data_IF_388047493286
#
_entry.id   IF_388047493286
#
_cell.length_a   1.000
_cell.length_b   1.000
_cell.length_c   1.000
_cell.angle_alpha   90.00
_cell.angle_beta   90.00
_cell.angle_gamma   90.00
#
_symmetry.space_group_name_H-M   'P 1'
#
loop_
_entity.id
_entity.type
_entity.pdbx_description
1 polymer ?
#
# COMPACT_ATOMS: atom_id res chain seq x y z
N UNK A 1 -39.33 2.61 4.91
CA UNK A 1 -38.65 0.96 5.17
C UNK A 1 -38.26 1.52 6.76
N UNK A 2 -38.22 -0.04 7.60
CA UNK A 2 -37.91 0.35 8.84
C UNK A 2 -36.71 1.03 9.36
N UNK A 3 -36.59 2.24 10.08
CA UNK A 3 -35.49 2.78 10.05
C UNK A 3 -34.87 2.10 11.43
N UNK A 4 -35.17 0.75 11.91
CA UNK A 4 -34.78 0.22 13.39
C UNK A 4 -33.73 -1.13 13.22
N UNK A 5 -33.46 -1.28 11.38
CA UNK A 5 -32.83 -2.93 10.67
C UNK A 5 -31.25 -2.14 10.44
N UNK A 6 -30.87 -3.38 11.17
CA UNK A 6 -29.08 -2.71 10.76
C UNK A 6 -28.71 -4.02 10.45
N UNK A 7 -27.67 -4.05 9.28
CA UNK A 7 -27.69 -5.23 8.66
C UNK A 7 -25.81 -5.47 8.66
N UNK A 8 -25.77 -6.53 8.83
CA UNK A 8 -23.76 -7.04 8.71
C UNK A 8 -23.88 -8.07 7.58
N UNK A 9 -22.84 -7.52 6.81
CA UNK A 9 -22.39 -9.09 6.38
C UNK A 9 -20.40 -8.90 5.76
N UNK A 10 -20.19 -10.47 5.48
CA UNK A 10 -19.17 -11.07 5.33
C UNK A 10 -18.80 -11.21 3.82
N UNK A 11 -17.72 -10.30 3.89
CA UNK A 11 -16.99 -10.42 1.99
C UNK A 11 -15.78 -11.05 2.32
N UNK A 12 -15.32 -12.02 1.79
CA UNK A 12 -14.03 -12.28 1.33
C UNK A 12 -13.42 -11.16 0.41
N UNK A 13 -12.65 -10.91 0.10
CA UNK A 13 -11.69 -10.26 -0.89
C UNK A 13 -10.64 -10.86 -1.33
N UNK A 14 -11.06 -11.49 -3.04
CA UNK A 14 -9.91 -12.14 -3.59
C UNK A 14 -9.66 -11.18 -5.17
N UNK A 15 -8.81 -11.17 -5.53
CA UNK A 15 -8.77 -10.32 -6.69
C UNK A 15 -9.36 -8.62 -6.69
N UNK A 16 -9.88 -8.20 -5.53
CA UNK A 16 -9.96 -7.17 -5.51
C UNK A 16 -11.77 -7.18 -5.35
N UNK A 17 -12.38 -8.17 -5.98
CA UNK A 17 -13.74 -8.83 -5.30
C UNK A 17 -14.56 -9.10 -4.44
N UNK A 18 -15.17 -8.56 -3.70
CA UNK A 18 -15.79 -9.35 -2.40
C UNK A 18 -16.88 -10.61 -2.97
N UNK A 19 -16.61 -11.47 -2.42
CA UNK A 19 -17.60 -12.61 -2.02
C UNK A 19 -18.02 -12.92 -0.63
N UNK A 20 -19.73 -12.99 -0.83
CA UNK A 20 -20.42 -13.12 0.68
C UNK A 20 -19.91 -14.63 0.83
N UNK A 21 -19.55 -14.79 1.90
CA UNK A 21 -18.94 -15.68 2.95
C UNK A 21 -20.63 -16.18 3.98
N UNK A 22 -20.31 -17.28 4.43
CA UNK A 22 -21.48 -17.35 5.58
C UNK A 22 -21.78 -16.77 6.63
N UNK A 23 -22.06 -16.55 7.72
CA UNK A 23 -22.36 -15.35 8.93
C UNK A 23 -21.95 -16.14 9.68
N UNK A 24 -20.62 -16.63 10.20
CA UNK A 24 -19.66 -17.48 11.09
C UNK A 24 -18.89 -16.58 11.68
N UNK A 25 -18.11 -16.95 12.77
CA UNK A 25 -16.57 -16.70 13.06
C UNK A 25 -15.90 -17.54 12.39
N UNK A 26 -15.84 -18.79 11.76
CA UNK A 26 -15.55 -20.11 11.40
C UNK A 26 -15.03 -19.44 9.81
N UNK A 27 -15.43 -18.28 9.24
CA UNK A 27 -15.40 -17.74 7.78
C UNK A 27 -13.94 -16.53 8.20
N UNK A 28 -13.44 -16.13 9.31
CA UNK A 28 -12.46 -15.87 9.56
C UNK A 28 -10.97 -16.70 9.93
N UNK A 29 -10.62 -17.12 8.49
CA UNK A 29 -9.31 -17.84 8.76
C UNK A 29 -7.74 -17.19 8.19
N UNK A 30 -7.02 -18.00 8.95
CA UNK A 30 -5.56 -17.57 9.34
C UNK A 30 -4.92 -17.17 7.29
N UNK A 31 -5.98 -17.97 6.40
CA UNK A 31 -5.82 -17.66 4.80
C UNK A 31 -5.65 -16.70 3.89
N UNK A 32 -7.32 -16.34 4.67
CA UNK A 32 -8.19 -14.89 3.72
C UNK A 32 -8.07 -13.74 4.80
N UNK A 33 -8.78 -12.93 3.42
CA UNK A 33 -8.81 -11.48 4.18
C UNK A 33 -10.22 -11.18 3.79
N UNK A 34 -10.98 -10.94 5.31
CA UNK A 34 -12.64 -10.57 4.92
C UNK A 34 -12.89 -9.42 5.67
N UNK A 35 -13.62 -8.38 4.99
CA UNK A 35 -14.41 -7.02 4.71
C UNK A 35 -15.49 -7.59 5.67
N UNK A 36 -15.70 -7.13 6.78
CA UNK A 36 -17.34 -7.22 7.62
C UNK A 36 -17.75 -5.77 7.72
N UNK A 37 -18.88 -5.52 6.94
CA UNK A 37 -19.62 -4.64 6.77
C UNK A 37 -20.79 -4.52 7.57
N UNK A 38 -20.91 -3.51 8.63
CA UNK A 38 -21.47 -3.44 10.18
C UNK A 38 -21.78 -2.33 10.06
N UNK A 39 -23.25 -1.99 10.10
CA UNK A 39 -24.08 -1.27 9.95
C UNK A 39 -24.75 -1.03 11.10
N UNK A 40 -24.24 -1.67 12.56
CA UNK A 40 -24.25 -1.23 13.49
C UNK A 40 -23.60 -0.33 14.62
N UNK A 41 -22.16 -0.67 14.07
CA UNK A 41 -21.61 0.08 14.76
C UNK A 41 -20.78 1.13 13.88
N UNK A 42 -21.54 0.87 12.66
CA UNK A 42 -20.97 2.17 11.10
C UNK A 42 -19.44 1.96 10.86
N UNK A 43 -18.90 0.84 10.81
CA UNK A 43 -17.50 0.63 10.64
C UNK A 43 -17.67 -0.73 9.63
N UNK A 44 -16.49 -0.64 9.07
CA UNK A 44 -15.66 -1.92 7.81
C UNK A 44 -14.67 -2.15 8.72
N UNK A 45 -14.53 -3.53 9.45
CA UNK A 45 -13.90 -4.69 9.78
C UNK A 45 -12.92 -5.23 8.85
N UNK A 46 -11.49 -5.01 8.97
CA UNK A 46 -10.83 -5.62 7.96
C UNK A 46 -10.25 -6.83 8.80
N UNK A 47 -10.43 -7.60 8.59
CA UNK A 47 -9.72 -9.01 8.95
C UNK A 47 -8.55 -9.29 7.55
N UNK A 48 -7.49 -9.21 8.79
CA UNK A 48 -6.14 -10.20 8.02
C UNK A 48 -5.67 -11.28 8.29
N UNK A 49 -6.13 -11.98 8.16
CA UNK A 49 -5.66 -13.57 8.09
C UNK A 49 -3.73 -13.57 8.16
N UNK A 50 -3.52 -14.46 9.08
CA UNK A 50 -1.75 -14.27 9.07
C UNK A 50 -0.99 -14.76 8.08
N UNK A 51 -1.71 -15.48 7.20
CA UNK A 51 -0.96 -16.19 5.92
C UNK A 51 -1.13 -15.39 4.73
N UNK A 52 -1.58 -14.29 5.19
CA UNK A 52 -1.83 -12.96 3.55
C UNK A 52 -0.58 -12.75 3.60
N UNK A 53 -0.17 -12.21 2.57
CA UNK A 53 1.08 -11.35 1.52
C UNK A 53 0.52 -10.13 1.95
N UNK A 54 1.97 -9.18 1.60
CA UNK A 54 1.26 -8.14 1.38
C UNK A 54 0.71 -7.49 0.51
N UNK A 55 0.83 -7.67 -1.21
CA UNK A 55 0.15 -7.76 -1.70
C UNK A 55 -1.77 -7.33 -1.95
N UNK A 56 -2.25 -8.96 -1.54
CA UNK A 56 -3.15 -9.19 -1.10
C UNK A 56 -3.86 -8.05 0.09
N UNK A 57 -2.77 -7.75 1.40
CA UNK A 57 -3.35 -7.03 2.02
C UNK A 57 -3.38 -5.41 1.59
N UNK A 58 -2.40 -5.35 0.77
CA UNK A 58 -2.58 -4.15 0.45
C UNK A 58 -3.73 -3.55 -0.98
N UNK A 59 -4.21 -4.82 -1.57
CA UNK A 59 -5.46 -4.90 -2.89
C UNK A 59 -6.74 -5.53 -2.00
N UNK A 60 -6.95 -5.75 -0.74
CA UNK A 60 -7.58 -5.60 -0.03
C UNK A 60 -7.78 -4.40 0.57
N UNK A 61 -7.32 -3.65 1.48
CA UNK A 61 -7.36 -2.18 1.42
C UNK A 61 -7.87 -1.29 0.73
N UNK A 62 -7.63 -1.62 -0.45
CA UNK A 62 -8.15 -0.48 -1.54
C UNK A 62 -9.55 -1.06 -1.91
N UNK A 63 -9.77 -2.33 -2.19
CA UNK A 63 -11.18 -2.87 -1.91
C UNK A 63 -12.00 -2.72 -0.80
N UNK A 64 -11.57 -2.52 0.01
CA UNK A 64 -12.12 -2.18 1.75
C UNK A 64 -12.41 -0.67 1.24
N UNK A 65 -11.85 0.41 0.89
CA UNK A 65 -12.17 1.40 0.56
C UNK A 65 -13.57 1.77 0.08
N UNK A 66 -13.91 1.11 -1.46
CA UNK A 66 -14.44 0.99 -2.21
C UNK A 66 -15.83 0.82 -1.58
N UNK A 67 -15.58 -0.52 -0.99
CA UNK A 67 -16.69 -1.11 -0.08
C UNK A 67 -17.26 0.08 1.05
N UNK A 68 -16.71 0.78 1.92
CA UNK A 68 -17.20 1.76 3.06
C UNK A 68 -17.75 2.87 1.97
N UNK A 69 -17.55 3.72 1.38
CA UNK A 69 -18.22 3.88 0.00
C UNK A 69 -19.50 3.97 -0.90
N UNK A 70 -19.08 3.09 -1.58
CA UNK A 70 -20.39 2.42 -2.40
C UNK A 70 -21.44 1.30 -1.70
N UNK A 71 -21.14 0.56 -0.62
CA UNK A 71 -21.52 -0.53 -0.30
C UNK A 71 -21.35 -1.60 -1.03
N UNK A 72 -22.17 -2.56 -0.65
CA UNK A 72 -22.54 -4.10 -1.34
C UNK A 72 -23.74 -4.49 -1.80
N UNK A 73 -23.78 -4.44 -2.79
CA UNK A 73 -25.32 -5.03 -3.50
C UNK A 73 -25.74 -6.56 -2.93
N UNK A 74 -27.04 -6.50 -2.29
CA UNK A 74 -27.17 -7.72 -1.92
C UNK A 74 -28.97 -7.82 -2.27
N UNK A 75 -29.35 -8.56 -3.32
CA UNK A 75 -30.83 -8.54 -3.94
C UNK A 75 -30.74 -6.93 -4.63
N UNK A 76 -32.10 -7.04 -4.01
CA UNK A 76 -32.15 -5.21 -3.98
C UNK A 76 -32.23 -4.19 -3.51
N UNK A 77 -30.56 -4.43 -2.97
CA UNK A 77 -30.83 -3.34 -1.31
C UNK A 77 -29.26 -3.01 -1.34
N UNK A 78 -28.51 -2.10 -1.34
CA UNK A 78 -27.00 -2.02 -0.95
C UNK A 78 -26.92 -1.92 0.68
N UNK A 79 -25.61 -2.69 0.96
CA UNK A 79 -25.48 -3.02 2.74
C UNK A 79 -24.39 -2.07 2.75
N UNK A 80 -24.31 -1.80 4.00
CA UNK A 80 -22.59 -0.62 4.51
C UNK A 80 -22.42 0.12 3.61
N UNK A 81 -23.14 1.24 2.70
CA UNK A 81 -22.96 2.20 2.31
C UNK A 81 -22.81 3.55 3.19
N UNK A 82 -21.46 4.46 3.13
CA UNK A 82 -21.19 5.50 3.26
C UNK A 82 -20.95 5.12 4.95
N UNK A 83 -20.19 3.85 5.14
CA UNK A 83 -19.46 3.72 6.70
C UNK A 83 -18.52 4.45 7.31
N UNK A 84 -18.46 4.89 8.72
CA UNK A 84 -17.70 5.35 9.05
C UNK A 84 -15.95 5.33 8.53
N UNK A 85 -15.77 4.51 9.35
CA UNK A 85 -14.07 4.08 9.13
C UNK A 85 -13.99 2.23 8.83
N UNK A 86 -12.20 2.41 8.34
CA UNK A 86 -11.81 0.80 8.67
C UNK A 86 -11.05 0.63 9.54
N UNK A 87 -11.60 -0.13 10.32
CA UNK A 87 -10.71 -0.93 11.53
C UNK A 87 -10.19 -1.93 11.01
N UNK A 88 -8.51 -2.04 10.89
CA UNK A 88 -7.83 -3.37 10.61
C UNK A 88 -7.86 -4.17 11.63
N UNK A 89 -7.93 -5.27 11.40
CA UNK A 89 -7.75 -6.10 12.93
C UNK A 89 -6.50 -7.49 11.80
N UNK A 90 -5.53 -7.65 12.42
CA UNK A 90 -4.33 -8.19 11.87
C UNK A 90 -4.04 -9.74 12.46
N UNK A 91 -3.94 -10.75 12.19
CA UNK A 91 -4.82 -11.74 12.92
C UNK A 91 -3.54 -12.20 13.11
N UNK A 92 -2.32 -11.87 12.46
CA UNK A 92 -0.57 -12.11 13.17
C UNK A 92 0.20 -11.55 14.36
N UNK A 93 -0.61 -10.88 14.50
CA UNK A 93 -0.67 -9.88 15.65
C UNK A 93 -1.17 -9.87 16.96
N UNK A 94 -2.54 -10.42 17.09
CA UNK A 94 -3.55 -10.65 17.78
C UNK A 94 -3.10 -10.31 19.31
N UNK A 95 -2.72 -11.29 19.40
CA UNK A 95 -1.72 -11.80 20.89
C UNK A 95 -1.05 -10.78 21.47
N UNK A 96 -0.36 -9.73 21.13
CA UNK A 96 0.80 -9.15 21.09
C UNK A 96 -0.04 -7.70 21.19
N UNK A 97 -0.61 -7.45 20.40
CA UNK A 97 -1.57 -5.92 20.11
C UNK A 97 -2.97 -5.83 20.98
N UNK A 98 -2.78 -5.02 21.69
CA UNK A 98 -3.74 -5.17 22.51
C UNK A 98 -5.10 -4.56 21.62
N UNK A 99 -4.67 -3.60 20.43
CA UNK A 99 -5.88 -2.37 19.77
C UNK A 99 -6.62 -3.39 18.98
N UNK A 100 -5.58 -4.75 18.00
CA UNK A 100 -6.40 -5.39 17.03
C UNK A 100 -6.71 -6.07 18.14
N UNK A 101 -6.61 -6.92 19.26
CA UNK A 101 -7.20 -8.19 20.41
C UNK A 101 -8.77 -7.22 20.84
N UNK A 102 -9.18 -5.86 21.04
CA UNK A 102 -10.13 -5.02 21.21
C UNK A 102 -10.76 -5.45 20.10
N UNK A 103 -10.68 -5.15 18.93
CA UNK A 103 -11.18 -4.92 17.64
C UNK A 103 -11.90 -6.35 17.23
N UNK A 104 -11.28 -7.29 17.39
CA UNK A 104 -11.56 -8.83 17.55
C UNK A 104 -12.70 -9.23 18.27
N UNK A 105 -12.25 -8.57 19.86
CA UNK A 105 -13.55 -8.77 20.64
C UNK A 105 -14.90 -8.02 20.48
N UNK A 106 -14.51 -7.10 19.72
CA UNK A 106 -16.11 -6.50 18.88
C UNK A 106 -16.73 -7.08 17.92
N UNK A 107 -15.63 -7.33 16.79
CA UNK A 107 -16.42 -8.58 15.89
C UNK A 107 -17.09 -9.71 16.77
N UNK A 108 -16.57 -10.69 17.96
CA UNK A 108 -16.98 -11.76 18.18
C UNK A 108 -18.19 -11.40 18.95
N UNK A 109 -18.51 -10.49 19.50
CA UNK A 109 -19.84 -9.79 19.94
C UNK A 109 -20.70 -9.93 18.92
N UNK A 110 -20.69 -9.35 17.95
CA UNK A 110 -21.57 -9.60 16.53
C UNK A 110 -22.16 -10.52 16.40
N UNK A 111 -21.33 -11.58 16.09
CA UNK A 111 -21.41 -13.06 16.01
C UNK A 111 -22.19 -13.75 16.81
N UNK A 112 -22.21 -12.90 18.74
CA UNK A 112 -22.56 -13.70 19.69
C UNK A 112 -23.89 -12.41 19.96
N UNK A 113 -24.26 -11.76 19.23
CA UNK A 113 -25.69 -10.85 19.69
C UNK A 113 -26.71 -11.33 19.05
N UNK A 114 -27.83 -11.51 19.04
CA UNK A 114 -29.20 -12.52 18.71
C UNK A 114 -29.44 -11.30 17.30
N UNK A 115 -29.69 -12.16 16.40
CA UNK A 115 -29.58 -11.78 14.65
C UNK A 115 -30.59 -12.73 14.08
N UNK A 116 -31.38 -12.30 13.09
CA UNK A 116 -31.55 -13.41 11.89
C UNK A 116 -31.10 -13.39 10.94
N UNK A 117 -30.19 -14.63 10.12
CA UNK A 117 -29.16 -14.60 9.63
C UNK A 117 -30.07 -14.71 7.78
N UNK A 118 -30.13 -14.07 7.11
CA UNK A 118 -31.15 -14.40 5.57
C UNK A 118 -29.67 -15.11 5.11
N UNK A 119 -30.32 -16.23 4.29
CA UNK A 119 -29.82 -17.07 3.01
C UNK A 119 -28.45 -17.43 3.97
N UNK A 120 -28.38 -17.69 4.85
CA UNK A 120 -26.66 -17.99 6.00
C UNK A 120 -25.80 -16.64 5.53
N UNK A 121 -26.32 -15.66 4.91
CA UNK A 121 -24.61 -14.57 4.56
C UNK A 121 -25.21 -13.91 5.41
N UNK A 122 -26.22 -12.79 5.16
CA UNK A 122 -27.04 -11.18 6.00
C UNK A 122 -27.28 -12.01 6.93
N UNK A 123 -26.62 -11.25 8.37
CA UNK A 123 -27.18 -11.13 9.35
C UNK A 123 -28.03 -9.88 9.76
N UNK A 124 -29.34 -9.62 10.13
CA UNK A 124 -30.09 -8.70 10.13
C UNK A 124 -30.53 -8.41 12.13
N UNK A 125 -30.28 -7.57 12.53
CA UNK A 125 -30.49 -6.94 13.80
C UNK A 125 -31.61 -6.00 13.36
N UNK A 126 -32.50 -6.74 14.91
CA UNK A 126 -33.89 -5.71 15.31
C UNK A 126 -33.66 -4.82 16.36
N UNK A 127 -34.29 -3.45 16.46
CA UNK A 127 -34.40 -2.82 17.46
C UNK A 127 -33.10 -2.03 18.32
N UNK A 128 -31.81 -2.72 17.67
CA UNK A 128 -30.68 -1.65 18.43
C UNK A 128 -30.77 -0.38 17.86
N UNK A 129 -31.55 0.50 18.98
CA UNK A 129 -32.05 1.89 18.87
C UNK A 129 -29.96 2.27 18.83
N UNK A 130 -29.99 3.38 17.94
CA UNK A 130 -28.86 3.82 17.84
C UNK A 130 -27.87 4.81 18.82
N UNK A 131 -26.88 3.28 19.08
CA UNK A 131 -25.99 3.98 20.05
C UNK A 131 -25.36 5.67 18.94
N UNK A 132 -26.12 6.62 19.67
CA UNK A 132 -25.00 7.50 19.32
C UNK A 132 -23.71 7.66 20.11
N UNK A 133 -22.96 6.79 19.86
CA UNK A 133 -21.60 6.58 20.20
C UNK A 133 -20.92 7.94 19.19
N UNK A 134 -20.85 9.15 19.10
CA UNK A 134 -19.84 9.82 18.91
C UNK A 134 -18.32 9.90 18.56
N UNK A 135 -18.05 8.80 18.97
CA UNK A 135 -16.80 8.58 19.21
C UNK A 135 -16.27 7.76 18.18
N UNK A 136 -15.64 8.94 17.49
CA UNK A 136 -14.43 9.10 16.35
C UNK A 136 -13.26 8.55 17.05
N UNK A 137 -12.24 7.08 16.71
CA UNK A 137 -11.28 6.55 17.59
C UNK A 137 -11.42 6.98 19.14
N UNK A 138 -12.46 6.71 19.71
CA UNK A 138 -12.58 7.10 21.16
C UNK A 138 -12.42 8.29 22.00
N UNK A 139 -12.18 8.66 20.72
CA UNK A 139 -11.91 10.30 21.35
C UNK A 139 -13.52 11.71 20.72
N UNK A 140 -13.80 12.24 21.50
CA UNK A 140 -14.69 13.24 21.37
C UNK A 140 -14.23 14.18 20.73
N UNK A 141 -15.22 14.82 19.74
CA UNK A 141 -15.24 15.99 18.77
C UNK A 141 -14.27 16.71 19.38
N UNK A 142 -14.08 17.45 20.80
CA UNK A 142 -13.62 18.39 21.17
C UNK A 142 -11.89 18.26 21.16
N UNK A 143 -11.66 16.74 21.45
CA UNK A 143 -9.91 16.43 21.59
C UNK A 143 -9.63 15.99 20.29
N UNK A 144 -10.25 15.70 19.23
CA UNK A 144 -9.80 16.05 17.61
C UNK A 144 -9.46 17.17 17.11
N UNK A 145 -10.42 18.34 17.87
CA UNK A 145 -10.15 19.65 17.52
C UNK A 145 -9.19 19.98 18.24
N UNK A 146 -8.56 19.70 19.11
CA UNK A 146 -7.46 20.09 19.69
C UNK A 146 -6.06 19.45 19.38
N UNK A 147 -6.34 18.48 18.92
CA UNK A 147 -5.20 17.75 18.11
C UNK A 147 -4.83 18.42 16.72
N UNK A 148 -5.92 18.46 16.17
CA UNK A 148 -5.69 19.24 14.60
C UNK A 148 -4.86 20.69 14.93
N UNK A 149 -5.57 21.22 15.91
CA UNK A 149 -4.90 22.51 16.60
C UNK A 149 -3.25 22.43 16.91
N UNK A 150 -3.14 21.31 17.39
CA UNK A 150 -1.61 21.18 17.68
C UNK A 150 -0.81 21.22 16.74
N UNK A 151 -1.24 20.08 15.68
CA UNK A 151 -0.64 20.28 14.53
C UNK A 151 -0.13 21.15 13.68
N UNK A 152 -1.35 21.86 13.74
CA UNK A 152 -1.44 22.91 12.89
C UNK A 152 -0.25 24.01 13.05
N UNK A 153 -0.31 24.08 14.85
CA UNK A 153 0.93 25.32 15.51
C UNK A 153 2.18 24.32 15.12
N UNK A 154 2.57 22.90 15.17
CA UNK A 154 3.83 22.90 14.79
C UNK A 154 4.54 22.35 13.22
N UNK A 155 3.49 23.13 12.02
CA UNK A 155 4.14 23.17 11.06
C UNK A 155 4.53 24.60 10.04
N UNK A 156 4.40 25.44 10.97
CA UNK A 156 5.02 26.77 10.43
C UNK A 156 6.43 27.15 10.86
N UNK A 157 7.20 26.06 10.40
CA UNK A 157 8.61 26.64 10.48
C UNK A 157 9.29 25.59 9.62
N UNK A 158 9.68 26.69 8.30
CA UNK A 158 10.02 26.74 7.03
C UNK A 158 9.82 26.10 5.55
N UNK A 159 9.65 27.04 4.75
CA UNK A 159 9.10 26.99 3.18
C UNK A 159 10.37 27.85 2.82
N UNK A 160 11.05 26.67 1.91
CA UNK A 160 12.23 27.60 1.26
C UNK A 160 11.84 26.96 -0.75
N UNK A 161 11.42 27.85 -1.01
CA UNK A 161 10.93 27.95 -2.65
C UNK A 161 12.25 28.57 -3.37
N UNK A 162 12.89 27.81 -4.16
CA UNK A 162 13.84 27.97 -5.36
C UNK A 162 13.19 27.88 -6.56
N UNK A 163 13.18 28.66 -7.41
CA UNK A 163 13.33 28.97 -9.23
C UNK A 163 12.95 27.81 -10.05
N UNK A 164 12.62 27.56 -10.68
CA UNK A 164 12.61 26.30 -12.17
C UNK A 164 12.53 27.34 -13.54
N UNK A 165 13.80 28.46 -13.47
CA UNK A 165 13.74 29.07 -14.60
C UNK A 165 15.22 29.58 -15.44
N UNK A 166 16.17 28.38 -15.64
CA UNK A 166 17.28 28.42 -15.81
C UNK A 166 18.18 27.40 -17.03
N UNK A 167 16.79 26.46 -17.53
CA UNK A 167 16.91 25.64 -18.23
C UNK A 167 16.50 25.08 -19.56
N UNK A 168 16.49 26.23 -20.26
CA UNK A 168 16.12 26.32 -21.75
C UNK A 168 17.14 27.18 -22.86
N UNK A 169 18.33 26.72 -23.19
CA UNK A 169 19.31 27.43 -23.78
C UNK A 169 19.29 26.48 -25.01
N UNK A 170 18.70 27.11 -26.33
CA UNK A 170 18.82 26.99 -28.12
C UNK A 170 19.75 25.95 -28.42
N UNK A 171 18.77 25.00 -29.40
CA UNK A 171 19.74 24.33 -30.32
C UNK A 171 19.88 24.89 -31.66
N UNK A 172 20.68 24.72 -32.40
CA UNK A 172 21.92 25.28 -33.30
C UNK A 172 22.69 23.75 -33.69
N UNK A 173 23.31 23.73 -35.16
CA UNK A 173 22.59 23.06 -36.60
C UNK A 173 23.76 21.71 -36.87
N UNK A 174 22.46 21.16 -37.52
CA UNK A 174 23.53 19.99 -38.57
C UNK A 174 24.05 20.29 -39.35
N UNK A 175 25.62 20.24 -39.07
CA UNK A 175 26.68 20.19 -40.49
C UNK A 175 26.76 19.13 -41.06
N UNK A 176 27.04 19.21 -42.75
CA UNK A 176 26.67 17.88 -43.77
C UNK A 176 27.84 16.81 -43.60
N UNK A 177 27.50 15.94 -43.81
CA UNK A 177 28.51 14.53 -44.13
C UNK A 177 28.77 14.63 -44.99
N UNK A 178 30.35 14.41 -45.58
CA UNK A 178 30.64 13.48 -46.89
C UNK A 178 30.65 12.19 -47.12
N UNK A 179 31.01 12.27 -48.06
CA UNK A 179 31.75 10.47 -48.76
C UNK A 179 32.77 9.91 -48.35
N UNK A 180 32.64 8.74 -47.90
CA UNK A 180 33.97 7.97 -47.19
C UNK A 180 34.82 7.63 -48.53
N UNK A 181 36.20 6.85 -48.02
CA UNK A 181 36.45 5.65 -49.27
C UNK A 181 36.92 4.60 -48.53
N UNK A 182 36.39 3.57 -49.48
CA UNK A 182 35.99 2.33 -49.04
C UNK A 182 37.98 1.22 -48.41
N UNK A 183 37.68 0.59 -47.52
CA UNK A 183 38.64 -0.85 -47.93
C UNK A 183 39.75 -1.01 -46.49
N UNK A 184 39.45 -2.01 -45.87
CA UNK A 184 39.79 -3.02 -45.10
C UNK A 184 39.28 -4.42 -44.04
N UNK A 185 39.00 -5.53 -45.07
CA UNK A 185 38.08 -6.41 -44.40
C UNK A 185 39.00 -6.63 -42.23
N UNK A 186 37.87 -6.24 -41.52
CA UNK A 186 38.29 -6.17 -40.50
C UNK A 186 38.14 -7.36 -39.90
N UNK A 187 39.04 -8.24 -38.63
CA UNK A 187 38.90 -9.40 -37.89
C UNK A 187 37.68 -8.76 -37.25
N UNK A 188 36.67 -9.69 -37.29
CA UNK A 188 35.52 -9.61 -36.43
C UNK A 188 35.83 -9.36 -34.92
N UNK A 189 35.50 -8.09 -34.67
CA UNK A 189 35.79 -7.30 -33.33
C UNK A 189 34.33 -8.02 -32.03
N UNK A 190 34.56 -8.80 -31.31
CA UNK A 190 33.77 -9.22 -30.61
C UNK A 190 32.39 -8.52 -29.98
N UNK A 191 31.82 -8.21 -30.35
CA UNK A 191 30.65 -7.40 -30.38
C UNK A 191 30.70 -6.49 -28.78
N UNK A 192 31.36 -5.39 -28.80
CA UNK A 192 31.11 -4.33 -27.63
C UNK A 192 29.59 -4.06 -27.74
N UNK A 193 28.99 -4.99 -27.04
CA UNK A 193 27.56 -4.56 -26.79
C UNK A 193 27.77 -2.85 -26.19
N UNK A 194 27.16 -1.82 -26.68
CA UNK A 194 27.22 -0.62 -26.14
C UNK A 194 25.95 -0.51 -25.30
N UNK A 195 25.96 -0.37 -24.19
CA UNK A 195 24.85 -0.50 -23.18
C UNK A 195 24.16 1.42 -23.57
N UNK A 196 23.31 1.80 -24.29
CA UNK A 196 22.51 2.85 -23.96
C UNK A 196 22.30 3.16 -22.38
N UNK A 197 22.23 4.69 -22.40
CA UNK A 197 21.99 5.21 -20.89
C UNK A 197 20.91 4.86 -20.48
N UNK A 198 20.07 4.48 -21.03
CA UNK A 198 18.32 3.56 -20.49
C UNK A 198 18.93 2.00 -19.95
N UNK A 199 19.36 1.58 -20.60
CA UNK A 199 19.73 -0.39 -20.35
C UNK A 199 20.58 0.17 -18.89
N UNK A 200 21.48 1.26 -18.92
CA UNK A 200 22.01 1.70 -17.59
C UNK A 200 21.58 1.90 -16.41
N UNK A 201 20.65 2.49 -16.44
CA UNK A 201 19.77 2.77 -15.55
C UNK A 201 18.27 1.41 -15.37
N UNK A 202 18.16 0.35 -16.05
CA UNK A 202 17.71 -0.49 -15.56
C UNK A 202 18.80 -1.87 -15.32
N UNK A 203 19.56 -1.65 -15.44
CA UNK A 203 21.08 -2.70 -14.71
C UNK A 203 21.06 -2.29 -13.18
N UNK A 204 21.41 -0.82 -13.05
CA UNK A 204 21.24 -0.22 -12.07
C UNK A 204 20.11 -0.38 -10.99
N UNK A 205 18.96 -0.12 -11.25
CA UNK A 205 17.99 -0.78 -10.57
C UNK A 205 17.50 -2.11 -10.21
N UNK A 206 17.89 -2.90 -11.34
CA UNK A 206 17.24 -4.66 -11.16
C UNK A 206 18.69 -4.98 -10.13
N UNK A 207 19.74 -4.12 -9.76
CA UNK A 207 21.07 -4.49 -8.86
C UNK A 207 20.17 -3.96 -7.60
N UNK A 208 20.05 -2.94 -7.25
CA UNK A 208 18.87 -2.54 -6.13
C UNK A 208 17.88 -3.22 -5.81
N UNK A 209 17.22 -3.51 -6.44
CA UNK A 209 15.95 -4.50 -6.32
C UNK A 209 16.20 -5.49 -6.41
N UNK A 210 17.05 -6.62 -6.52
CA UNK A 210 17.91 -7.75 -6.97
C UNK A 210 18.06 -7.90 -5.19
N UNK A 211 19.23 -6.90 -4.73
CA UNK A 211 19.53 -6.84 -3.67
C UNK A 211 19.20 -7.16 -2.47
N UNK A 212 18.33 -6.17 -2.66
CA UNK A 212 16.87 -5.87 -1.35
C UNK A 212 16.44 -7.43 -1.21
N UNK A 213 15.98 -7.98 -2.22
CA UNK A 213 15.28 -9.32 -2.40
C UNK A 213 15.88 -10.53 -1.57
N UNK A 214 17.27 -10.34 -1.33
CA UNK A 214 18.15 -11.21 -1.60
C UNK A 214 18.32 -11.41 0.23
N UNK A 215 18.01 -10.26 0.62
CA UNK A 215 17.95 -10.10 2.03
C UNK A 215 16.43 -10.07 2.96
N UNK A 216 15.42 -9.24 2.24
CA UNK A 216 13.78 -9.03 2.50
C UNK A 216 13.18 -9.74 1.75
N UNK A 217 12.34 -10.49 2.53
CA UNK A 217 11.26 -11.09 1.69
C UNK A 217 9.81 -10.13 1.97
N UNK A 218 9.12 -10.62 0.86
CA UNK A 218 7.82 -10.13 0.88
C UNK A 218 7.81 -8.61 0.72
N UNK A 219 8.28 -8.46 -0.48
CA UNK A 219 8.79 -6.75 -0.70
C UNK A 219 7.79 -6.36 -1.92
N UNK A 220 7.13 -5.13 -1.80
CA UNK A 220 6.36 -4.35 -2.74
C UNK A 220 7.06 -3.43 -3.85
N UNK A 221 7.35 -3.72 -4.74
CA UNK A 221 8.14 -2.94 -6.29
C UNK A 221 7.35 -1.91 -6.74
N UNK A 222 6.96 -0.46 -6.39
CA UNK A 222 6.66 0.00 -6.98
C UNK A 222 7.65 0.82 -8.17
N UNK A 223 7.29 1.34 -9.23
CA UNK A 223 7.96 1.96 -10.38
C UNK A 223 7.00 3.61 -10.45
N UNK A 224 7.85 4.37 -11.00
CA UNK A 224 7.46 5.85 -11.62
C UNK A 224 8.62 6.55 -12.47
N UNK A 225 8.09 7.06 -13.84
CA UNK A 225 8.96 8.13 -14.24
C UNK A 225 9.24 6.91 -15.59
N UNK A 226 9.68 7.91 -16.98
CA UNK A 226 10.36 7.50 -17.77
C UNK A 226 11.29 7.89 -18.76
N UNK A 227 12.24 7.47 -19.41
CA UNK A 227 13.34 7.36 -19.97
C UNK A 227 14.44 7.78 -18.85
N UNK A 228 15.47 8.81 -19.08
CA UNK A 228 16.57 9.07 -18.08
C UNK A 228 16.32 9.16 -16.39
N UNK A 229 15.02 9.08 -16.43
CA UNK A 229 14.97 9.34 -14.56
C UNK A 229 13.79 8.45 -14.26
N UNK A 230 14.15 7.74 -13.42
CA UNK A 230 13.58 6.49 -12.82
C UNK A 230 13.27 6.72 -11.27
N UNK A 231 11.86 6.69 -10.71
CA UNK A 231 11.84 6.21 -8.88
C UNK A 231 10.91 4.92 -8.69
N UNK A 232 11.61 4.57 -8.03
CA UNK A 232 11.32 3.06 -7.69
C UNK A 232 10.83 3.20 -5.84
N UNK A 233 10.13 2.83 -5.26
CA UNK A 233 9.80 2.95 -3.81
C UNK A 233 10.04 1.09 -3.74
N UNK A 234 10.33 0.30 -2.85
CA UNK A 234 10.45 -0.69 -2.27
C UNK A 234 9.69 -0.81 -0.74
N UNK A 235 8.75 -1.51 -0.97
CA UNK A 235 8.38 -1.54 0.54
C UNK A 235 8.02 -3.05 1.48
N UNK A 236 8.16 -3.16 2.24
CA UNK A 236 8.07 -4.22 3.22
C UNK A 236 6.50 -4.46 4.18
N UNK A 237 6.09 -5.05 4.82
CA UNK A 237 5.14 -5.38 5.67
C UNK A 237 5.12 -4.33 6.56
N UNK A 238 6.40 -4.02 7.06
CA UNK A 238 6.38 -2.75 8.19
C UNK A 238 6.72 -1.64 7.51
N UNK A 239 6.33 -1.15 6.69
CA UNK A 239 6.57 -0.02 5.99
C UNK A 239 7.19 0.32 4.93
N UNK A 240 7.83 1.56 4.09
CA UNK A 240 8.68 2.07 3.21
C UNK A 240 9.82 1.10 3.96
N UNK A 241 10.64 0.26 2.96
CA UNK A 241 11.88 -0.11 3.51
C UNK A 241 12.98 0.75 2.34
N UNK A 242 12.59 1.22 1.24
CA UNK A 242 13.67 1.90 0.79
C UNK A 242 12.91 2.84 -0.49
N UNK A 243 13.42 4.33 -0.83
CA UNK A 243 12.90 4.72 -2.21
C UNK A 243 13.77 5.16 -2.38
N UNK A 244 14.54 5.41 -4.00
CA UNK A 244 15.63 5.66 -4.66
C UNK A 244 14.70 6.17 -5.90
N UNK A 245 16.14 6.84 -6.67
CA UNK A 245 15.89 7.58 -8.10
C UNK A 245 16.90 7.60 -8.91
N UNK A 246 16.80 7.07 -10.23
CA UNK A 246 18.19 7.08 -10.88
C UNK A 246 17.90 7.94 -11.68
N UNK A 247 18.42 8.99 -11.35
CA UNK A 247 18.53 10.23 -12.76
C UNK A 247 20.34 10.50 -13.79
N UNK A 248 20.21 10.16 -15.32
CA UNK A 248 21.36 9.83 -16.12
C UNK A 248 22.73 9.15 -15.26
N UNK A 249 21.80 8.11 -14.78
CA UNK A 249 23.06 6.71 -14.31
C UNK A 249 23.26 6.90 -12.68
N UNK A 250 22.87 8.12 -12.26
CA UNK A 250 23.36 8.45 -11.01
C UNK A 250 22.38 8.10 -10.02
N UNK A 251 22.51 7.06 -9.28
CA UNK A 251 21.56 6.50 -7.71
C UNK A 251 21.71 7.40 -6.65
N UNK A 252 20.66 7.66 -6.44
CA UNK A 252 20.38 8.48 -5.46
C UNK A 252 19.23 8.24 -4.46
N UNK A 253 19.50 7.57 -3.09
CA UNK A 253 18.28 7.42 -1.85
C UNK A 253 17.95 8.62 -1.13
N UNK A 254 16.52 8.08 -1.23
CA UNK A 254 16.21 9.40 -0.02
C UNK A 254 16.31 9.27 1.72
N UNK A 255 16.67 10.16 2.17
CA UNK A 255 16.72 10.45 3.72
C UNK A 255 16.14 8.99 4.32
N UNK A 256 14.96 9.11 4.75
CA UNK A 256 14.14 7.87 4.68
C UNK A 256 14.15 6.28 4.51
N UNK A 257 15.06 6.38 3.50
CA UNK A 257 15.39 4.56 2.73
C UNK A 257 16.10 4.39 4.08
N UNK A 258 15.77 3.10 3.79
CA UNK A 258 16.32 2.05 5.38
C UNK A 258 16.49 2.31 6.57
N UNK A 259 15.10 3.36 6.89
CA UNK A 259 15.19 3.39 8.23
C UNK A 259 14.34 2.52 9.10
N UNK A 260 13.27 1.57 8.16
CA UNK A 260 12.38 0.62 8.90
C UNK A 260 13.11 -1.06 9.37
N UNK A 261 14.29 -0.65 8.60
CA UNK A 261 15.31 -2.18 8.90
C UNK A 261 15.95 -1.89 9.78
N UNK A 262 16.70 -3.17 10.54
CA UNK A 262 17.74 -3.12 11.46
C UNK A 262 19.21 -2.17 10.52
N UNK A 263 19.81 -1.67 11.08
CA UNK A 263 21.28 -1.12 10.67
C UNK A 263 22.62 -1.73 10.70
N UNK A 264 22.28 -3.07 10.84
CA UNK A 264 23.72 -4.37 10.45
C UNK A 264 23.09 -4.53 8.74
N UNK A 265 21.90 -4.73 9.05
CA UNK A 265 21.40 -5.45 7.65
C UNK A 265 21.12 -4.36 6.49
N UNK A 266 20.82 -2.98 6.83
CA UNK A 266 21.33 -2.21 5.96
C UNK A 266 23.02 -1.41 5.37
N UNK A 267 23.57 -1.71 6.36
CA UNK A 267 25.35 -1.98 6.07
C UNK A 267 25.55 -2.78 5.26
N UNK A 268 25.18 -4.20 5.00
CA UNK A 268 25.40 -5.20 4.52
C UNK A 268 24.82 -4.90 2.78
N UNK A 269 23.25 -4.72 2.79
CA UNK A 269 22.77 -4.09 1.24
C UNK A 269 23.27 -3.03 0.72
N UNK A 270 23.72 -2.32 1.33
CA UNK A 270 24.46 -0.95 0.97
C UNK A 270 25.64 -1.32 0.22
N UNK A 271 26.70 -1.81 1.36
CA UNK A 271 28.08 -2.68 0.85
C UNK A 271 28.17 -3.74 -0.66
N UNK A 272 27.00 -4.90 -0.17
CA UNK A 272 26.46 -5.24 -1.61
C UNK A 272 26.45 -4.91 -2.75
N UNK A 273 25.17 -3.59 -2.70
CA UNK A 273 24.71 -2.77 -3.79
C UNK A 273 26.27 -2.41 -3.96
N UNK A 274 27.12 -1.44 -3.75
CA UNK A 274 28.11 -0.86 -4.29
C UNK A 274 29.25 -1.63 -4.16
N UNK A 275 29.16 -2.97 -4.11
CA UNK A 275 30.03 -4.04 -4.87
C UNK A 275 29.62 -4.13 -6.34
N UNK A 276 28.30 -4.45 -6.40
CA UNK A 276 27.67 -4.82 -7.70
C UNK A 276 27.79 -3.74 -8.95
N UNK A 277 27.81 -2.89 -8.14
CA UNK A 277 27.43 -1.41 -9.02
C UNK A 277 28.84 -1.28 -9.59
N UNK A 278 30.02 -1.84 -9.09
CA UNK A 278 31.19 -1.18 -9.57
C UNK A 278 31.45 -2.32 -10.38
N UNK A 279 31.14 -3.46 -10.76
CA UNK A 279 30.68 -4.04 -11.76
C UNK A 279 30.25 -3.88 -13.36
N UNK A 280 29.91 -2.95 -13.19
CA UNK A 280 28.91 -1.87 -14.09
C UNK A 280 30.20 -0.45 -14.97
#
# INVERSE_FOLDING_TARGET
MSENRKFVVLLEIRGGVGHRLPFSVNSLTDDNIVAIMDELNNVLWLWLGKNTGLVQRRGSMRAARSLKTYGHEYGNSIIGRHLGDILEIKGDVIESDQESANRFQTVLRLFNTASQVQDGTLAIFEGLAESKSNLKYGLTTEQRDQLVKAAIASTSAGDDTRKIEDIVGKFRDAEPIAPGPNGSVAVMPSPKIRLDDSSKIDIQSGIVIGTILSHVNNVFVGFSGTGLSKKFSIEGPEGDICKFTITAGKLNFTPESFTTIDPGLKNQILAEINQRMKLL
#
